data_IF_098683095604
#
_entry.id   IF_098683095604
#
_cell.length_a   1.000
_cell.length_b   1.000
_cell.length_c   1.000
_cell.angle_alpha   90.00
_cell.angle_beta   90.00
_cell.angle_gamma   90.00
#
_symmetry.space_group_name_H-M   'P 1'
#
loop_
_entity.id
_entity.type
_entity.pdbx_description
1 polymer ?
#
# COMPACT_ATOMS: atom_id res chain seq x y z
N UNK A 1 -5.67 -14.72 -44.28
CA UNK A 1 -4.43 -15.45 -43.23
C UNK A 1 -5.60 -15.67 -41.53
N UNK A 2 -6.14 -16.63 -41.91
CA UNK A 2 -6.22 -18.43 -41.78
C UNK A 2 -5.28 -18.75 -40.53
N UNK A 3 -5.98 -19.06 -39.61
CA UNK A 3 -5.98 -20.38 -39.05
C UNK A 3 -4.31 -20.86 -38.31
N UNK A 4 -3.48 -20.15 -37.77
CA UNK A 4 -2.12 -20.56 -37.24
C UNK A 4 -2.02 -20.63 -35.56
N UNK A 5 -2.86 -20.77 -34.83
CA UNK A 5 -2.24 -20.32 -33.88
C UNK A 5 -3.39 -21.23 -32.71
N UNK A 6 -4.12 -22.65 -33.04
CA UNK A 6 -4.61 -23.36 -31.96
C UNK A 6 -4.14 -24.77 -32.34
N UNK A 7 -3.41 -25.22 -31.22
CA UNK A 7 -3.06 -26.66 -31.43
C UNK A 7 -4.19 -27.28 -31.48
N UNK A 8 -4.64 -28.61 -31.81
CA UNK A 8 -5.27 -29.91 -31.53
C UNK A 8 -6.67 -29.92 -32.26
N UNK A 9 -7.45 -28.91 -33.28
CA UNK A 9 -8.30 -29.71 -33.95
C UNK A 9 -8.25 -29.03 -35.60
N UNK A 10 -8.42 -30.19 -36.08
CA UNK A 10 -8.65 -30.26 -37.34
C UNK A 10 -9.90 -29.87 -38.23
N UNK A 11 -11.25 -29.51 -37.84
CA UNK A 11 -12.18 -29.46 -38.02
C UNK A 11 -13.01 -28.39 -37.22
N UNK A 12 -14.04 -27.30 -37.71
CA UNK A 12 -15.02 -26.59 -36.74
C UNK A 12 -16.03 -27.47 -36.84
N UNK A 13 -16.25 -27.53 -34.99
CA UNK A 13 -17.60 -27.63 -34.92
C UNK A 13 -18.76 -27.12 -34.95
N UNK A 14 -19.94 -27.90 -35.32
CA UNK A 14 -20.79 -26.65 -35.85
C UNK A 14 -22.07 -26.52 -34.85
N UNK A 15 -21.97 -24.94 -34.23
CA UNK A 15 -22.72 -24.49 -33.54
C UNK A 15 -24.30 -24.81 -33.51
N UNK A 16 -24.83 -25.04 -33.10
CA UNK A 16 -26.76 -26.21 -33.13
C UNK A 16 -27.74 -25.51 -32.82
N UNK A 17 -27.34 -24.13 -32.23
CA UNK A 17 -28.29 -23.01 -31.98
C UNK A 17 -29.44 -23.62 -30.28
N UNK A 18 -28.91 -24.60 -29.67
CA UNK A 18 -29.09 -24.72 -28.85
C UNK A 18 -28.58 -23.67 -27.29
N UNK A 19 -29.16 -23.19 -26.08
CA UNK A 19 -28.44 -22.54 -24.80
C UNK A 19 -27.53 -23.22 -24.83
N UNK A 20 -27.50 -24.27 -24.26
CA UNK A 20 -26.53 -25.18 -23.73
C UNK A 20 -25.15 -25.52 -24.85
N UNK A 21 -25.54 -25.16 -25.76
CA UNK A 21 -24.00 -25.43 -26.34
C UNK A 21 -22.60 -24.63 -26.39
N UNK A 22 -21.91 -25.49 -25.81
CA UNK A 22 -20.66 -24.48 -25.77
C UNK A 22 -19.50 -24.05 -27.01
N UNK A 23 -20.34 -24.07 -27.79
CA UNK A 23 -19.93 -23.26 -29.08
C UNK A 23 -20.34 -21.94 -29.29
N UNK A 24 -21.86 -21.50 -28.47
CA UNK A 24 -22.70 -20.35 -28.71
C UNK A 24 -21.81 -19.13 -29.72
N UNK A 25 -20.81 -18.88 -29.10
CA UNK A 25 -19.77 -17.43 -29.71
C UNK A 25 -19.34 -17.83 -30.89
N UNK A 26 -19.41 -18.69 -31.78
CA UNK A 26 -18.66 -19.09 -33.19
C UNK A 26 -19.93 -18.38 -34.07
N UNK A 27 -19.80 -17.44 -35.62
CA UNK A 27 -20.65 -17.03 -36.18
C UNK A 27 -21.34 -18.16 -36.72
N UNK A 28 -22.75 -16.92 -36.82
CA UNK A 28 -23.65 -17.57 -37.42
C UNK A 28 -23.73 -16.57 -38.91
N UNK A 29 -24.89 -16.84 -39.67
CA UNK A 29 -24.24 -16.70 -40.95
C UNK A 29 -24.72 -15.44 -41.18
N UNK A 30 -24.89 -14.56 -40.28
CA UNK A 30 -25.50 -12.86 -40.19
C UNK A 30 -23.88 -12.11 -40.58
N UNK A 31 -22.73 -12.68 -39.85
CA UNK A 31 -21.78 -12.38 -40.04
C UNK A 31 -21.09 -11.26 -38.79
N UNK A 32 -21.54 -11.78 -37.45
CA UNK A 32 -21.30 -10.75 -36.28
C UNK A 32 -20.36 -11.68 -35.67
N UNK A 33 -18.85 -11.11 -35.64
CA UNK A 33 -17.70 -11.66 -34.71
C UNK A 33 -17.79 -11.47 -33.46
N UNK A 34 -17.38 -11.92 -32.40
CA UNK A 34 -17.17 -11.65 -31.17
C UNK A 34 -16.02 -12.35 -30.79
N UNK A 35 -14.61 -11.81 -30.83
CA UNK A 35 -13.52 -12.07 -30.54
C UNK A 35 -12.90 -11.76 -28.82
N UNK A 36 -13.21 -12.69 -28.21
CA UNK A 36 -12.86 -12.90 -26.91
C UNK A 36 -11.47 -13.27 -26.63
N UNK A 37 -9.84 -11.64 -26.81
CA UNK A 37 -9.19 -12.25 -26.58
C UNK A 37 -8.50 -13.37 -25.65
N UNK A 38 -7.22 -13.43 -24.82
CA UNK A 38 -6.96 -14.18 -24.02
C UNK A 38 -7.42 -13.97 -22.92
N UNK A 39 -8.90 -14.59 -22.11
CA UNK A 39 -9.57 -14.78 -20.72
C UNK A 39 -11.09 -15.38 -21.41
N UNK A 40 -11.61 -15.91 -20.89
CA UNK A 40 -10.82 -16.81 -19.29
C UNK A 40 -11.68 -18.24 -19.61
N UNK A 41 -10.63 -18.93 -18.75
CA UNK A 41 -10.98 -20.22 -17.65
C UNK A 41 -11.08 -19.56 -16.27
N UNK A 42 -12.09 -18.93 -16.03
CA UNK A 42 -12.09 -18.62 -14.81
C UNK A 42 -13.71 -17.67 -14.66
N UNK A 43 -14.14 -17.99 -12.72
CA UNK A 43 -15.39 -17.69 -12.80
C UNK A 43 -15.57 -15.99 -11.85
N UNK A 44 -14.34 -15.23 -11.96
CA UNK A 44 -14.22 -14.14 -11.81
C UNK A 44 -15.14 -12.97 -11.98
N UNK A 45 -15.66 -12.33 -11.51
CA UNK A 45 -16.63 -11.00 -11.53
C UNK A 45 -15.79 -10.20 -11.99
N UNK A 46 -14.42 -10.37 -12.04
CA UNK A 46 -13.62 -8.65 -11.99
C UNK A 46 -12.39 -9.54 -13.37
N UNK A 47 -11.82 -8.16 -13.61
CA UNK A 47 -10.42 -8.20 -14.33
C UNK A 47 -9.49 -6.93 -13.51
N UNK A 48 -8.58 -7.46 -13.17
CA UNK A 48 -7.72 -6.64 -12.62
C UNK A 48 -5.92 -6.68 -13.28
N UNK A 49 -5.61 -5.28 -13.75
CA UNK A 49 -4.63 -4.97 -14.32
C UNK A 49 -3.26 -4.23 -13.14
N UNK A 50 -2.33 -4.32 -12.50
CA UNK A 50 -1.64 -4.08 -12.01
C UNK A 50 0.15 -3.70 -11.99
N UNK A 51 0.54 -2.59 -12.14
CA UNK A 51 1.77 -2.16 -12.78
C UNK A 51 2.19 -1.55 -11.93
N UNK A 52 3.46 -1.52 -11.07
CA UNK A 52 4.39 -0.80 -10.56
C UNK A 52 6.15 -0.70 -11.39
N UNK A 53 6.16 0.54 -11.96
CA UNK A 53 7.72 0.47 -12.48
C UNK A 53 8.21 1.61 -11.15
N UNK A 54 9.44 1.19 -10.82
CA UNK A 54 10.30 2.18 -9.95
C UNK A 54 11.53 2.84 -10.57
N UNK A 55 11.97 3.94 -10.62
CA UNK A 55 13.02 4.38 -11.15
C UNK A 55 14.18 4.43 -10.12
N UNK A 56 15.29 3.78 -9.41
CA UNK A 56 16.39 4.18 -7.93
C UNK A 56 17.56 4.75 -9.00
N UNK A 57 17.45 5.99 -8.29
CA UNK A 57 19.48 6.72 -8.13
C UNK A 57 19.84 6.51 -6.92
N UNK A 58 20.85 5.32 -6.48
CA UNK A 58 21.41 5.35 -5.52
C UNK A 58 22.88 5.60 -5.20
N UNK A 59 23.67 6.02 -4.12
CA UNK A 59 24.94 6.43 -4.22
C UNK A 59 25.16 6.21 -2.75
N UNK A 60 26.17 5.27 -2.51
CA UNK A 60 27.18 4.82 -1.76
C UNK A 60 28.74 5.35 -1.58
N UNK A 61 28.75 5.65 -0.72
CA UNK A 61 29.94 5.71 -0.34
C UNK A 61 30.88 5.21 1.14
N UNK A 62 31.50 4.43 1.04
CA UNK A 62 32.63 3.58 2.03
C UNK A 62 33.87 4.10 2.50
N UNK A 63 34.10 4.60 3.95
CA UNK A 63 35.51 4.84 3.55
C UNK A 63 36.27 4.56 4.97
N UNK A 64 37.29 4.31 5.00
CA UNK A 64 37.91 3.83 6.65
C UNK A 64 38.38 5.19 6.65
N UNK A 65 38.17 5.82 7.66
CA UNK A 65 38.58 6.95 8.35
C UNK A 65 40.34 6.65 9.01
N UNK A 66 39.95 5.52 9.86
CA UNK A 66 41.35 5.05 10.69
C UNK A 66 41.42 3.84 10.73
N UNK A 67 42.44 3.15 11.27
CA UNK A 67 42.48 1.73 11.69
C UNK A 67 41.29 1.14 12.71
N UNK A 68 40.70 2.25 13.13
CA UNK A 68 39.40 1.60 13.97
C UNK A 68 37.87 2.38 13.40
N UNK A 69 38.22 3.23 12.78
CA UNK A 69 36.78 4.09 12.37
C UNK A 69 36.48 3.38 10.70
N UNK A 70 35.94 2.95 10.59
CA UNK A 70 34.63 2.78 9.08
C UNK A 70 33.23 3.70 9.10
N UNK A 71 33.09 4.44 7.91
CA UNK A 71 32.13 5.23 7.90
C UNK A 71 31.46 4.65 6.62
N UNK A 72 30.02 4.42 6.79
CA UNK A 72 29.72 4.52 5.17
C UNK A 72 28.49 5.78 5.29
N UNK A 73 28.11 6.34 4.14
CA UNK A 73 27.31 7.33 3.92
C UNK A 73 26.40 6.97 2.90
N UNK A 74 25.27 6.93 2.56
CA UNK A 74 24.44 6.76 1.17
C UNK A 74 23.05 7.41 1.56
N UNK A 75 22.77 7.52 -0.26
CA UNK A 75 21.27 7.99 -0.48
C UNK A 75 21.01 7.63 -1.33
N UNK A 76 19.83 7.58 -1.43
CA UNK A 76 18.50 6.66 -2.22
C UNK A 76 17.57 7.58 -2.72
N UNK A 77 17.14 7.76 -3.78
CA UNK A 77 16.19 8.47 -4.60
C UNK A 77 15.08 7.75 -4.94
N UNK A 78 14.17 7.43 -4.72
CA UNK A 78 12.88 6.48 -5.48
C UNK A 78 11.83 7.32 -6.61
N UNK A 79 11.66 7.25 -7.22
CA UNK A 79 10.28 7.62 -7.94
C UNK A 79 9.59 6.72 -8.40
N UNK A 80 8.32 6.39 -8.24
CA UNK A 80 7.45 5.41 -8.89
C UNK A 80 6.60 5.68 -9.75
N UNK A 81 5.95 4.90 -11.00
CA UNK A 81 4.75 4.91 -11.60
C UNK A 81 3.76 3.49 -11.15
N UNK A 82 3.17 4.08 -10.50
CA UNK A 82 1.56 2.95 -10.03
C UNK A 82 0.32 2.91 -10.86
N UNK A 83 0.47 2.03 -11.99
CA UNK A 83 -1.07 1.90 -12.26
C UNK A 83 -1.33 0.68 -11.74
N UNK A 84 -3.22 0.86 -11.48
CA UNK A 84 -4.11 0.02 -11.26
C UNK A 84 -5.10 0.44 -11.67
N UNK A 85 -5.64 -0.81 -12.40
CA UNK A 85 -6.65 -0.59 -13.22
C UNK A 85 -7.39 -2.27 -12.69
N UNK A 86 -9.06 -2.28 -12.00
CA UNK A 86 -9.83 -3.20 -11.97
C UNK A 86 -10.95 -2.66 -12.38
N UNK A 87 -11.83 -3.67 -12.85
CA UNK A 87 -13.36 -3.94 -13.22
C UNK A 87 -13.87 -4.89 -12.91
N UNK A 88 -14.93 -4.59 -11.89
CA UNK A 88 -15.79 -5.48 -11.16
C UNK A 88 -17.12 -5.56 -12.36
N UNK A 89 -17.94 -6.95 -12.54
CA UNK A 89 -18.56 -7.08 -13.35
C UNK A 89 -18.42 -6.96 -14.68
N UNK A 90 -17.58 -6.88 -15.76
CA UNK A 90 -16.93 -6.38 -16.80
C UNK A 90 -18.21 -6.55 -17.79
N UNK A 91 -18.94 -7.26 -17.33
CA UNK A 91 -20.00 -7.64 -18.46
C UNK A 91 -21.37 -6.74 -18.63
N UNK A 92 -21.44 -6.27 -17.60
CA UNK A 92 -21.69 -4.96 -17.10
C UNK A 92 -21.97 -3.77 -18.27
N UNK A 93 -20.82 -3.76 -19.06
CA UNK A 93 -20.67 -2.34 -19.89
C UNK A 93 -20.39 -1.12 -19.47
N UNK A 94 -20.69 -0.57 -19.39
CA UNK A 94 -20.95 0.78 -18.79
C UNK A 94 -21.35 1.17 -17.59
N UNK A 95 -22.14 0.13 -17.09
CA UNK A 95 -22.52 -0.25 -15.64
C UNK A 95 -21.92 -0.78 -15.01
N UNK A 96 -20.51 -0.76 -15.63
CA UNK A 96 -19.49 -1.92 -14.70
C UNK A 96 -18.35 -0.80 -13.46
N UNK A 97 -18.39 -1.39 -12.44
CA UNK A 97 -17.36 -0.57 -11.70
C UNK A 97 -15.80 -0.22 -11.61
N UNK A 98 -15.80 0.94 -12.31
CA UNK A 98 -14.16 0.76 -12.00
C UNK A 98 -13.54 1.45 -11.38
N UNK A 99 -11.98 0.97 -10.83
CA UNK A 99 -11.27 1.46 -9.62
C UNK A 99 -10.01 1.63 -10.69
N UNK A 100 -9.39 2.73 -10.93
CA UNK A 100 -8.09 2.79 -11.14
C UNK A 100 -7.31 3.97 -9.91
N UNK A 101 -5.71 4.03 -10.36
CA UNK A 101 -5.12 4.81 -9.51
C UNK A 101 -4.75 6.28 -10.48
N UNK A 102 -5.50 5.91 -11.77
CA UNK A 102 -5.27 7.26 -12.64
C UNK A 102 -5.67 8.49 -12.24
N UNK A 103 -5.12 9.73 -12.61
CA UNK A 103 -6.07 10.56 -12.27
C UNK A 103 -7.46 11.56 -12.16
N UNK A 104 -8.42 11.72 -11.06
CA UNK A 104 -9.72 12.17 -11.67
C UNK A 104 -9.87 12.41 -13.63
N UNK A 105 -10.92 12.41 -14.05
CA UNK A 105 -11.34 13.06 -15.07
C UNK A 105 -12.95 13.09 -14.87
N UNK A 106 -13.52 14.02 -15.87
CA UNK A 106 -14.81 13.85 -15.87
C UNK A 106 -15.51 13.75 -16.91
N UNK A 107 -15.97 11.94 -17.53
CA UNK A 107 -16.47 11.33 -18.07
C UNK A 107 -17.59 12.20 -19.12
N UNK A 108 -16.63 13.34 -19.54
CA UNK A 108 -18.58 14.18 -20.25
C UNK A 108 -17.90 14.11 -21.75
N UNK A 109 -16.73 13.25 -22.52
CA UNK A 109 -16.79 13.11 -23.51
C UNK A 109 -16.35 14.56 -24.32
N UNK A 110 -15.99 14.82 -25.71
CA UNK A 110 -15.16 15.56 -26.46
C UNK A 110 -15.24 16.93 -26.18
N UNK A 111 -16.87 17.23 -26.43
CA UNK A 111 -17.23 18.74 -26.01
C UNK A 111 -17.18 19.19 -24.08
N UNK A 112 -16.67 18.26 -23.33
CA UNK A 112 -16.65 18.50 -22.09
C UNK A 112 -17.87 19.18 -20.97
N UNK A 113 -18.81 19.12 -21.76
CA UNK A 113 -20.24 19.05 -20.99
C UNK A 113 -20.84 18.52 -20.27
N UNK A 114 -21.16 18.63 -19.28
CA UNK A 114 -22.48 17.75 -18.57
C UNK A 114 -23.83 18.41 -19.24
N UNK A 115 -24.63 17.38 -18.30
CA UNK A 115 -26.24 17.64 -18.69
C UNK A 115 -26.85 18.86 -17.84
N UNK A 116 -25.77 19.12 -16.95
CA UNK A 116 -26.23 20.26 -15.92
C UNK A 116 -26.18 21.78 -16.66
N UNK A 117 -24.54 21.86 -17.46
CA UNK A 117 -24.15 23.19 -18.14
C UNK A 117 -24.83 23.67 -19.19
N UNK A 118 -24.57 24.92 -19.39
CA UNK A 118 -25.35 25.71 -19.86
C UNK A 118 -24.42 25.38 -21.40
N UNK A 119 -25.01 24.84 -22.40
CA UNK A 119 -24.99 24.37 -23.53
C UNK A 119 -24.89 22.97 -24.10
N UNK A 120 -25.23 22.20 -23.21
CA UNK A 120 -25.40 20.66 -23.64
C UNK A 120 -26.47 20.33 -24.34
N UNK A 121 -26.45 19.43 -25.07
CA UNK A 121 -27.61 19.49 -26.44
C UNK A 121 -28.07 17.67 -26.46
N UNK A 122 -27.43 17.05 -26.38
CA UNK A 122 -27.46 16.00 -26.34
C UNK A 122 -25.77 14.86 -26.01
N UNK A 123 -25.87 13.71 -25.27
CA UNK A 123 -24.68 12.88 -24.97
C UNK A 123 -24.01 13.03 -26.25
N UNK A 124 -22.57 12.94 -26.42
CA UNK A 124 -21.34 12.84 -27.64
C UNK A 124 -21.05 11.76 -27.66
N UNK A 125 -19.68 11.83 -28.42
CA UNK A 125 -18.96 10.29 -28.55
C UNK A 125 -17.72 10.24 -27.71
N UNK A 126 -18.32 9.67 -26.60
CA UNK A 126 -17.13 9.59 -25.31
C UNK A 126 -17.85 9.17 -24.15
N UNK A 127 -18.92 10.09 -24.24
CA UNK A 127 -19.69 10.46 -23.00
C UNK A 127 -19.95 9.48 -21.75
N UNK A 128 -20.04 8.88 -20.69
CA UNK A 128 -20.01 7.61 -20.08
C UNK A 128 -19.63 6.33 -20.39
N UNK A 129 -18.34 6.24 -20.87
CA UNK A 129 -17.81 5.24 -21.74
C UNK A 129 -16.68 4.53 -20.70
N UNK A 130 -16.38 4.86 -19.58
CA UNK A 130 -15.74 5.14 -18.49
C UNK A 130 -14.44 5.02 -18.54
N UNK A 131 -13.74 5.71 -19.58
CA UNK A 131 -12.65 5.99 -20.09
C UNK A 131 -11.96 7.27 -20.76
N UNK A 132 -11.07 7.80 -20.09
CA UNK A 132 -10.75 9.34 -20.49
C UNK A 132 -10.67 8.96 -22.35
N UNK A 133 -10.77 10.18 -22.72
CA UNK A 133 -11.06 10.54 -23.70
C UNK A 133 -10.92 12.11 -24.21
N UNK A 134 -10.06 12.56 -25.17
CA UNK A 134 -9.22 13.93 -25.09
C UNK A 134 -10.44 15.04 -25.29
N UNK A 135 -10.29 15.53 -24.52
CA UNK A 135 -11.07 17.02 -24.51
C UNK A 135 -11.69 16.98 -23.05
N UNK A 136 -11.70 15.70 -22.52
CA UNK A 136 -12.33 15.76 -20.99
C UNK A 136 -11.64 16.54 -20.02
N UNK A 137 -12.33 17.23 -18.80
CA UNK A 137 -11.65 17.64 -17.33
C UNK A 137 -11.33 16.72 -17.09
N UNK A 138 -10.21 16.94 -16.10
CA UNK A 138 -8.84 15.94 -15.32
C UNK A 138 -8.69 17.16 -14.30
N UNK A 139 -7.88 15.79 -13.11
CA UNK A 139 -7.11 16.44 -12.04
C UNK A 139 -5.98 16.26 -12.55
N UNK A 140 -5.00 17.54 -12.53
CA UNK A 140 -3.55 17.52 -12.40
C UNK A 140 -2.89 17.41 -11.78
N UNK A 141 -2.74 16.17 -10.70
CA UNK A 141 -1.96 16.09 -9.80
C UNK A 141 -0.88 16.01 -9.67
N UNK A 142 0.07 15.82 -10.87
CA UNK A 142 0.98 16.00 -10.63
C UNK A 142 2.29 17.59 -11.55
N UNK A 143 0.78 18.31 -12.12
CA UNK A 143 1.19 19.39 -12.45
C UNK A 143 1.82 19.19 -13.74
N UNK A 144 1.93 18.07 -14.65
CA UNK A 144 2.43 18.17 -15.94
C UNK A 144 1.87 18.61 -17.46
N UNK A 145 0.03 18.74 -17.26
CA UNK A 145 -0.36 19.39 -18.37
C UNK A 145 -0.89 18.21 -19.03
N UNK A 146 -1.37 17.02 -18.39
CA UNK A 146 -1.44 15.98 -19.45
C UNK A 146 -2.21 14.92 -18.09
N UNK A 147 -3.13 13.90 -18.38
CA UNK A 147 -3.67 13.02 -17.94
C UNK A 147 -3.05 12.11 -17.72
N UNK A 148 -2.75 11.18 -16.61
CA UNK A 148 -1.80 10.58 -16.35
C UNK A 148 -3.15 9.25 -15.74
N UNK A 149 -2.87 8.03 -16.51
CA UNK A 149 -3.03 6.65 -16.01
C UNK A 149 -2.26 5.80 -14.41
N UNK A 150 -1.77 6.78 -14.24
CA UNK A 150 -0.62 6.41 -12.92
C UNK A 150 -0.21 7.67 -11.48
N UNK A 151 -0.32 6.67 -10.67
CA UNK A 151 -0.04 8.09 -9.64
C UNK A 151 1.90 7.46 -8.95
N UNK A 152 2.35 9.27 -9.16
CA UNK A 152 4.01 9.01 -8.66
C UNK A 152 4.44 9.51 -7.28
N UNK A 153 4.53 8.50 -6.50
CA UNK A 153 5.14 8.36 -5.03
C UNK A 153 6.50 8.85 -5.16
N UNK A 154 6.85 9.75 -4.40
CA UNK A 154 8.31 9.99 -4.27
C UNK A 154 8.81 9.52 -3.16
N UNK A 155 10.12 8.84 -3.17
CA UNK A 155 10.48 8.03 -1.65
C UNK A 155 12.57 8.94 -2.07
N UNK A 156 12.92 9.40 -0.47
CA UNK A 156 14.30 9.98 -0.51
C UNK A 156 15.10 9.55 0.65
N UNK A 157 15.84 8.50 1.10
CA UNK A 157 16.31 7.99 1.53
C UNK A 157 17.96 8.38 2.49
N UNK A 158 18.48 8.72 3.20
CA UNK A 158 19.27 9.01 3.42
C UNK A 158 19.73 8.47 4.69
N UNK A 159 21.69 7.87 4.47
CA UNK A 159 21.95 7.02 5.72
C UNK A 159 22.79 7.47 6.20
N UNK A 160 23.49 7.40 7.52
CA UNK A 160 25.00 7.33 7.79
C UNK A 160 25.29 6.26 8.60
N UNK A 161 26.17 5.48 8.27
CA UNK A 161 26.23 4.24 9.48
C UNK A 161 28.25 4.37 9.55
N UNK A 162 28.31 4.20 10.99
CA UNK A 162 29.50 4.14 11.47
C UNK A 162 30.21 3.05 12.08
N UNK A 163 31.01 2.30 12.22
CA UNK A 163 31.59 0.84 12.90
C UNK A 163 32.44 1.38 13.31
N UNK A 164 32.98 1.29 14.31
CA UNK A 164 33.97 1.30 15.73
C UNK A 164 34.50 0.28 15.91
N UNK A 165 35.96 -0.55 15.48
CA UNK A 165 36.32 -1.48 16.40
C UNK A 165 37.48 -1.68 16.72
N UNK A 166 37.69 -2.22 18.25
CA UNK A 166 38.91 -2.43 18.68
C UNK A 166 39.14 -3.80 19.33
N UNK A 167 40.21 -4.51 19.86
CA UNK A 167 40.68 -5.55 20.01
C UNK A 167 39.19 -6.58 21.09
N UNK A 168 38.44 -5.82 21.58
CA UNK A 168 37.44 -5.57 22.67
C UNK A 168 36.16 -5.48 22.79
N UNK A 169 36.06 -4.92 21.48
CA UNK A 169 34.51 -4.34 21.39
C UNK A 169 34.52 -3.75 20.05
N UNK A 170 33.49 -4.07 19.87
CA UNK A 170 32.64 -3.32 18.36
C UNK A 170 31.04 -2.86 18.42
N UNK A 171 31.21 -1.14 17.70
CA UNK A 171 30.17 -0.32 18.09
C UNK A 171 29.73 -0.07 16.82
N UNK A 172 28.42 -0.05 16.03
CA UNK A 172 28.06 0.23 15.25
C UNK A 172 26.53 1.34 16.03
N UNK A 173 27.31 2.80 14.74
CA UNK A 173 26.29 3.30 15.04
C UNK A 173 25.57 4.10 13.72
N UNK A 174 24.17 3.99 13.46
CA UNK A 174 23.51 4.37 12.41
C UNK A 174 22.46 4.78 12.73
N UNK A 175 22.23 5.89 11.35
CA UNK A 175 20.87 6.81 11.28
C UNK A 175 20.87 6.85 10.03
N UNK A 176 19.44 6.42 9.80
CA UNK A 176 18.32 6.51 8.56
C UNK A 176 17.38 7.75 8.50
N UNK A 177 17.32 8.82 7.73
CA UNK A 177 15.98 9.50 7.44
C UNK A 177 15.28 8.87 5.77
N UNK A 178 14.44 8.57 6.19
CA UNK A 178 13.42 8.07 5.28
C UNK A 178 12.07 9.04 5.10
N UNK A 179 12.16 9.46 3.58
CA UNK A 179 11.44 10.72 3.21
C UNK A 179 10.00 10.28 2.45
N UNK A 180 8.99 10.68 2.14
CA UNK A 180 8.10 10.28 1.27
C UNK A 180 6.70 11.11 0.99
N UNK A 181 6.69 11.14 0.16
CA UNK A 181 5.45 12.21 -0.57
C UNK A 181 4.47 11.46 -1.42
N UNK A 182 3.42 11.01 -1.33
CA UNK A 182 2.02 10.60 -2.13
C UNK A 182 1.85 11.21 -3.12
N UNK A 183 2.38 12.16 -3.46
CA UNK A 183 1.91 13.10 -4.77
C UNK A 183 0.30 12.84 -5.43
N UNK A 184 -0.45 12.85 -4.29
CA UNK A 184 -2.10 12.80 -4.35
C UNK A 184 -3.11 14.13 -3.36
N UNK A 185 -4.11 13.85 -3.82
CA UNK A 185 -4.99 14.71 -2.94
C UNK A 185 -5.40 14.08 -1.74
N UNK A 186 -6.14 14.71 -1.03
CA UNK A 186 -6.86 14.20 0.01
C UNK A 186 -8.00 15.41 0.70
N UNK A 187 -9.10 15.26 1.07
CA UNK A 187 -9.81 15.70 1.68
C UNK A 187 -9.40 16.76 2.44
N UNK A 188 -10.21 18.40 2.77
CA UNK A 188 -9.48 18.84 3.78
C UNK A 188 -10.34 19.97 3.79
N UNK A 189 -10.25 20.48 5.45
CA UNK A 189 -11.67 21.62 5.70
C UNK A 189 -11.28 22.91 5.28
N UNK A 190 -12.51 23.62 5.97
CA UNK A 190 -12.19 24.98 5.42
C UNK A 190 -11.24 25.79 5.64
N UNK A 191 -10.16 25.18 6.95
CA UNK A 191 -8.90 25.91 7.65
C UNK A 191 -7.70 25.75 7.01
N UNK A 192 -7.86 24.36 5.49
CA UNK A 192 -6.61 23.55 4.90
C UNK A 192 -6.29 22.96 5.96
N UNK A 193 -7.13 22.00 6.44
CA UNK A 193 -6.15 20.75 7.61
C UNK A 193 -6.86 19.65 7.14
N UNK A 194 -6.12 18.89 6.96
CA UNK A 194 -6.58 17.59 6.50
C UNK A 194 -7.84 16.41 6.95
N UNK A 195 -8.71 16.42 6.60
CA UNK A 195 -10.00 15.54 6.93
C UNK A 195 -10.08 14.10 6.07
N UNK A 196 -9.01 13.50 6.07
CA UNK A 196 -9.21 12.21 5.40
C UNK A 196 -10.46 11.81 5.52
N UNK A 197 -11.00 11.36 6.19
CA UNK A 197 -12.19 10.79 7.05
C UNK A 197 -13.51 11.28 7.01
N UNK A 198 -13.62 12.70 6.59
CA UNK A 198 -14.60 13.62 6.44
C UNK A 198 -14.36 14.59 5.30
N UNK A 199 -15.10 14.24 4.19
CA UNK A 199 -15.48 15.42 2.70
C UNK A 199 -16.12 16.72 3.61
N UNK A 200 -15.60 17.36 3.12
CA UNK A 200 -16.38 19.15 2.99
C UNK A 200 -16.72 19.64 1.62
N UNK A 201 -18.20 19.62 1.45
CA UNK A 201 -18.70 19.86 0.39
C UNK A 201 -19.08 21.97 0.46
N UNK A 202 -18.79 22.06 -0.63
CA UNK A 202 -19.24 23.76 -0.87
C UNK A 202 -19.88 23.76 -2.07
N UNK A 203 -20.43 24.54 -2.14
CA UNK A 203 -21.63 25.69 -3.58
C UNK A 203 -20.65 26.47 -4.12
N UNK A 204 -20.14 25.60 -5.16
CA UNK A 204 -19.15 26.51 -6.05
C UNK A 204 -20.69 27.87 -6.93
N UNK A 205 -20.71 28.94 -6.38
CA UNK A 205 -21.57 29.82 -7.26
C UNK A 205 -20.81 30.15 -8.39
N UNK A 206 -19.76 30.36 -8.30
CA UNK A 206 -19.09 31.39 -9.16
C UNK A 206 -17.85 30.53 -10.61
N UNK A 207 -18.14 29.02 -10.17
CA UNK A 207 -17.53 27.97 -11.07
C UNK A 207 -15.98 27.85 -11.26
N UNK A 208 -15.30 28.88 -10.24
CA UNK A 208 -14.03 28.59 -9.89
C UNK A 208 -13.02 27.73 -9.26
N UNK A 209 -14.10 26.40 -8.83
CA UNK A 209 -12.78 25.38 -8.33
C UNK A 209 -12.32 25.65 -7.04
N UNK A 210 -12.68 26.53 -6.82
CA UNK A 210 -11.62 26.84 -5.16
C UNK A 210 -13.25 27.13 -3.97
N UNK A 211 -13.23 26.87 -2.82
CA UNK A 211 -14.34 27.19 -1.96
C UNK A 211 -13.88 28.60 -1.86
N UNK A 212 -14.44 29.94 -1.81
CA UNK A 212 -14.88 31.16 -1.53
C UNK A 212 -15.47 31.73 -0.14
N UNK A 213 -14.61 32.53 0.72
CA UNK A 213 -15.52 33.12 1.72
C UNK A 213 -16.75 33.75 1.09
N UNK A 214 -18.04 33.22 1.79
CA UNK A 214 -18.67 33.38 0.98
C UNK A 214 -19.86 32.38 0.69
N UNK A 215 -19.22 30.92 0.09
CA UNK A 215 -19.96 30.11 -0.38
C UNK A 215 -20.13 29.41 0.97
N UNK A 216 -21.76 28.80 0.50
CA UNK A 216 -22.28 27.30 1.70
C UNK A 216 -21.34 26.40 1.72
N UNK A 217 -21.05 26.01 2.85
CA UNK A 217 -19.89 24.69 3.06
C UNK A 217 -20.60 23.83 3.99
N UNK A 218 -20.82 22.51 3.91
CA UNK A 218 -21.64 21.66 4.82
C UNK A 218 -20.48 20.17 4.41
N UNK A 219 -20.68 19.80 5.65
CA UNK A 219 -20.26 18.02 5.96
C UNK A 219 -21.20 16.79 5.15
N UNK A 220 -22.70 17.52 4.79
CA UNK A 220 -23.66 16.64 4.38
C UNK A 220 -23.97 16.74 2.45
N UNK A 221 -23.50 16.03 2.23
CA UNK A 221 -24.08 15.74 0.72
C UNK A 221 -25.59 15.99 -0.09
N UNK A 222 -25.85 17.29 -1.03
CA UNK A 222 -26.60 17.63 -1.49
C UNK A 222 -26.34 19.71 -1.69
N UNK A 223 -25.12 19.76 -1.80
CA UNK A 223 -25.58 21.05 -2.44
C UNK A 223 -26.02 21.45 -3.39
N UNK A 224 -26.47 22.96 -4.36
CA UNK A 224 -26.39 22.68 -5.60
C UNK A 224 -25.51 23.16 -5.97
N UNK A 225 -24.49 22.71 -7.34
CA UNK A 225 -23.17 22.86 -7.54
C UNK A 225 -21.97 22.54 -6.61
N UNK A 226 -22.38 20.97 -6.07
CA UNK A 226 -21.38 21.05 -5.65
C UNK A 226 -20.07 20.40 -5.71
N UNK A 227 -18.90 21.24 -4.96
CA UNK A 227 -17.50 20.12 -4.84
C UNK A 227 -17.37 20.05 -3.78
N UNK A 228 -15.80 19.69 -3.49
CA UNK A 228 -15.37 18.93 -2.85
C UNK A 228 -13.80 19.62 -2.33
N UNK A 229 -13.72 20.33 -1.13
CA UNK A 229 -11.71 20.67 -0.68
C UNK A 229 -11.33 18.99 -0.42
N UNK A 230 -9.92 19.92 -1.14
CA UNK A 230 -8.58 18.68 -1.37
C UNK A 230 -7.77 19.41 -1.27
N UNK A 231 -6.83 19.21 -0.80
CA UNK A 231 -5.22 19.67 -0.68
C UNK A 231 -4.05 18.52 -0.37
N UNK A 232 -2.72 18.92 -1.34
CA UNK A 232 -2.21 18.13 -1.90
C UNK A 232 -1.62 17.41 -0.88
N UNK A 233 -0.70 16.04 -0.70
CA UNK A 233 -0.29 15.46 0.23
C UNK A 233 1.26 16.13 0.73
N UNK A 234 1.48 16.20 1.91
CA UNK A 234 2.50 16.92 1.82
C UNK A 234 3.91 15.60 2.47
N UNK A 235 5.26 16.22 2.21
CA UNK A 235 6.07 15.03 2.64
C UNK A 235 6.38 15.02 4.23
N UNK A 236 6.25 13.52 4.16
CA UNK A 236 6.65 12.84 5.53
C UNK A 236 8.03 12.34 5.79
N UNK A 237 8.44 12.13 6.91
CA UNK A 237 9.73 12.04 7.01
C UNK A 237 9.71 11.24 8.24
N UNK A 238 10.76 10.37 8.38
CA UNK A 238 10.90 9.93 10.10
C UNK A 238 12.49 9.33 10.15
N UNK A 239 12.68 9.40 11.53
CA UNK A 239 14.32 9.23 11.70
C UNK A 239 14.18 7.96 12.40
N UNK A 240 15.45 6.75 11.94
CA UNK A 240 15.31 5.33 12.26
C UNK A 240 17.06 5.30 12.71
N UNK A 241 17.41 5.30 13.78
CA UNK A 241 18.60 4.95 14.28
C UNK A 241 18.88 3.79 15.18
N UNK A 242 19.60 3.47 14.75
CA UNK A 242 20.29 2.28 15.15
C UNK A 242 21.42 1.88 15.47
N UNK A 243 21.84 0.98 16.99
CA UNK A 243 22.54 1.05 17.32
C UNK A 243 23.19 -0.55 17.83
N UNK A 244 24.40 -0.94 17.83
CA UNK A 244 24.56 -2.20 17.86
C UNK A 244 25.98 -2.23 18.66
N UNK A 245 26.20 -2.91 19.66
CA UNK A 245 27.87 -2.95 20.59
C UNK A 245 27.79 -4.51 20.61
N UNK A 246 28.86 -4.97 20.67
CA UNK A 246 28.97 -6.58 20.38
C UNK A 246 30.57 -6.52 21.20
N UNK A 247 30.69 -7.09 22.81
CA UNK A 247 31.76 -7.18 23.28
C UNK A 247 32.43 -8.38 23.34
N UNK A 248 33.45 -8.35 23.11
CA UNK A 248 34.24 -10.35 23.51
C UNK A 248 34.81 -10.01 24.63
N UNK A 249 33.84 -10.81 25.72
CA UNK A 249 34.90 -10.61 27.19
C UNK A 249 35.72 -11.77 27.55
N UNK A 250 35.79 -12.74 26.83
CA UNK A 250 36.89 -13.72 26.29
C UNK A 250 37.42 -13.94 25.13
N UNK A 251 37.76 -14.59 24.52
CA UNK A 251 38.45 -15.52 23.29
C UNK A 251 37.36 -16.39 22.49
N UNK A 252 36.83 -16.68 23.81
CA UNK A 252 35.82 -17.52 23.22
C UNK A 252 34.01 -17.08 23.90
N UNK A 253 33.94 -15.92 24.36
CA UNK A 253 32.87 -15.10 24.48
C UNK A 253 32.59 -14.46 23.91
N UNK A 254 31.38 -14.01 23.40
CA UNK A 254 30.80 -12.42 22.82
C UNK A 254 29.62 -12.04 23.27
N UNK A 255 29.46 -10.63 23.99
CA UNK A 255 27.68 -10.63 24.48
C UNK A 255 27.80 -9.35 22.99
N UNK A 256 26.30 -9.88 22.48
CA UNK A 256 25.97 -8.76 21.65
C UNK A 256 24.60 -7.94 21.86
N UNK A 257 24.95 -6.78 22.00
CA UNK A 257 23.11 -5.88 21.83
C UNK A 257 23.47 -4.97 20.52
N UNK A 258 21.79 -5.09 20.50
CA UNK A 258 21.23 -4.22 19.23
C UNK A 258 20.04 -3.71 19.52
N UNK A 259 20.16 -2.82 19.48
CA UNK A 259 18.96 -1.35 19.26
C UNK A 259 18.12 -0.75 18.05
N UNK A 260 17.61 -0.82 17.79
CA UNK A 260 17.04 -0.38 16.16
C UNK A 260 15.79 0.15 16.32
N UNK A 261 15.35 1.20 15.45
CA UNK A 261 14.23 1.72 14.82
C UNK A 261 13.97 1.47 13.49
N UNK A 262 12.50 0.56 13.05
CA UNK A 262 12.79 0.85 12.01
C UNK A 262 11.04 1.39 11.37
N UNK A 263 10.93 1.59 10.38
CA UNK A 263 9.90 2.29 9.59
C UNK A 263 9.75 1.45 8.45
N UNK A 264 7.93 1.05 7.89
CA UNK A 264 7.75 0.63 6.98
C UNK A 264 6.72 1.58 6.56
N UNK A 265 6.85 2.06 5.02
CA UNK A 265 5.94 2.55 4.51
C UNK A 265 4.76 1.60 4.30
N UNK A 266 3.54 2.14 4.26
CA UNK A 266 1.90 1.68 3.92
C UNK A 266 1.92 0.85 2.51
N UNK A 267 1.04 -0.35 2.60
CA UNK A 267 0.85 -0.59 1.23
C UNK A 267 0.42 0.54 0.60
N UNK A 268 0.52 0.89 -1.03
CA UNK A 268 0.23 1.71 -1.94
C UNK A 268 -1.27 1.96 -2.08
N UNK A 269 -2.02 0.32 -1.83
CA UNK A 269 -3.14 0.45 -1.97
C UNK A 269 -4.20 0.78 -0.96
N UNK A 270 -3.16 1.20 0.32
CA UNK A 270 -4.12 1.67 0.85
C UNK A 270 -4.36 3.61 1.10
N UNK A 271 -3.42 3.73 0.34
CA UNK A 271 -3.34 4.94 -0.28
C UNK A 271 -3.74 6.01 -1.36
N UNK A 272 -4.08 4.69 -2.31
CA UNK A 272 -4.36 5.48 -3.41
C UNK A 272 -5.92 4.15 -3.81
N UNK A 273 -6.38 3.59 -2.69
CA UNK A 273 -7.78 3.01 -3.51
C UNK A 273 -8.76 4.12 -3.49
N UNK A 274 -9.36 4.13 -4.46
CA UNK A 274 -10.83 5.05 -4.93
C UNK A 274 -10.18 6.27 -4.91
N UNK A 275 -8.50 6.88 -4.87
CA UNK A 275 -8.41 8.43 -4.99
C UNK A 275 -8.79 9.11 -6.05
N UNK A 276 -9.45 8.54 -7.01
CA UNK A 276 -9.74 8.82 -8.66
C UNK A 276 -11.05 9.52 -8.24
N UNK A 277 -11.94 9.25 -7.16
CA UNK A 277 -13.36 9.43 -6.82
C UNK A 277 -13.55 10.08 -5.72
N UNK A 278 -11.97 11.11 -5.15
CA UNK A 278 -12.55 11.68 -4.14
C UNK A 278 -13.22 12.89 -4.49
N UNK A 279 -13.08 13.78 -5.83
CA UNK A 279 -14.22 14.76 -6.37
C UNK A 279 -15.16 14.61 -6.11
N UNK A 280 -15.71 13.50 -6.83
CA UNK A 280 -17.37 13.28 -6.36
C UNK A 280 -17.67 11.99 -5.49
N UNK A 281 -17.74 12.39 -3.89
CA UNK A 281 -17.88 11.38 -3.16
C UNK A 281 -19.58 10.66 -3.02
N UNK A 282 -20.26 11.03 -3.66
CA UNK A 282 -21.77 10.48 -3.79
C UNK A 282 -21.40 9.42 -4.80
N UNK A 283 -20.82 9.26 -5.82
CA UNK A 283 -20.50 8.19 -7.16
C UNK A 283 -19.79 7.13 -6.20
N UNK A 284 -18.83 7.35 -4.94
CA UNK A 284 -18.25 7.09 -4.07
C UNK A 284 -18.63 6.08 -3.34
N UNK A 285 -19.72 6.76 -2.41
CA UNK A 285 -20.09 5.89 -1.40
C UNK A 285 -21.72 5.15 -2.12
N UNK A 286 -21.83 5.69 -3.35
CA UNK A 286 -22.84 4.51 -3.47
C UNK A 286 -22.57 3.69 -4.58
N UNK A 287 -21.34 3.73 -5.72
CA UNK A 287 -21.06 2.20 -6.18
C UNK A 287 -19.64 2.04 -5.62
N UNK A 288 -18.96 1.93 -4.74
CA UNK A 288 -18.13 1.51 -4.28
C UNK A 288 -18.27 0.72 -2.78
N UNK A 289 -17.16 -0.23 -2.69
CA UNK A 289 -17.20 -0.91 -1.88
C UNK A 289 -17.28 -0.52 -0.57
N UNK A 290 -17.45 1.37 -0.40
CA UNK A 290 -17.02 2.11 0.90
C UNK A 290 -15.46 2.18 0.81
N UNK A 291 -14.49 1.78 0.32
CA UNK A 291 -13.41 1.90 0.90
C UNK A 291 -12.27 2.74 0.44
N UNK A 292 -11.49 3.50 1.39
CA UNK A 292 -11.20 4.86 1.32
C UNK A 292 -9.91 4.86 1.07
N UNK A 293 -8.92 5.44 0.22
CA UNK A 293 -7.51 5.25 0.63
C UNK A 293 -7.29 6.65 1.29
N UNK A 294 -5.69 6.49 1.91
CA UNK A 294 -5.25 7.62 2.64
C UNK A 294 -3.97 8.26 2.65
N UNK A 295 -3.86 9.17 1.85
CA UNK A 295 -2.42 9.70 2.00
C UNK A 295 -1.65 10.39 3.01
N UNK A 296 -2.92 10.20 4.34
CA UNK A 296 -1.88 10.95 5.82
C UNK A 296 -1.37 9.89 6.39
N UNK A 297 -1.55 8.52 5.87
CA UNK A 297 -1.24 7.27 6.41
C UNK A 297 0.62 7.65 6.92
N UNK A 298 0.46 7.34 8.14
CA UNK A 298 2.44 7.24 8.45
C UNK A 298 2.69 5.59 8.53
N UNK A 299 4.48 5.87 8.26
CA UNK A 299 4.59 4.60 8.17
C UNK A 299 5.02 3.92 9.31
N UNK A 300 4.19 2.42 9.39
CA UNK A 300 4.29 1.55 10.42
C UNK A 300 5.96 1.40 11.30
N UNK A 301 5.54 1.56 12.64
CA UNK A 301 6.98 1.50 13.16
C UNK A 301 7.66 0.38 13.93
N UNK A 302 8.59 -0.26 14.16
CA UNK A 302 9.16 -1.42 14.57
C UNK A 302 10.50 -0.87 15.59
N UNK A 303 10.18 -1.26 16.78
CA UNK A 303 11.43 -0.87 18.13
C UNK A 303 11.36 -2.19 18.37
N UNK A 304 12.91 -2.63 17.81
CA UNK A 304 13.22 -3.75 18.38
C UNK A 304 14.63 -3.97 19.14
N UNK A 305 14.50 -4.37 20.34
CA UNK A 305 15.57 -4.94 21.19
C UNK A 305 16.04 -6.43 21.13
N UNK A 306 16.84 -6.45 20.93
CA UNK A 306 17.86 -8.18 21.31
C UNK A 306 19.58 -7.97 22.14
N UNK A 307 19.66 -8.73 22.88
CA UNK A 307 20.33 -9.40 23.52
C UNK A 307 21.01 -10.79 23.16
N UNK A 308 22.14 -10.94 23.06
CA UNK A 308 22.85 -12.39 22.36
C UNK A 308 24.11 -12.49 23.56
N UNK A 309 23.93 -13.46 23.91
CA UNK A 309 25.54 -14.31 24.49
C UNK A 309 25.62 -15.59 23.73
N UNK A 310 27.10 -15.47 23.24
CA UNK A 310 27.45 -16.62 22.38
C UNK A 310 28.78 -17.14 23.31
N UNK A 311 29.13 -18.72 23.79
CA UNK A 311 30.60 -18.86 23.84
C UNK A 311 30.48 -20.27 23.29
N UNK A 312 31.68 -20.33 23.01
CA UNK A 312 32.55 -21.47 22.72
C UNK A 312 32.74 -22.30 23.60
N UNK A 313 32.97 -23.41 24.29
CA UNK A 313 33.15 -24.23 25.47
C UNK A 313 34.01 -25.43 24.41
N UNK A 314 35.25 -25.72 24.81
CA UNK A 314 36.54 -26.20 23.93
C UNK A 314 36.56 -26.36 23.14
N UNK A 315 36.64 -27.31 21.91
CA UNK A 315 36.99 -27.53 20.59
C UNK A 315 35.51 -27.62 19.66
N UNK A 316 34.70 -28.03 20.42
CA UNK A 316 33.32 -28.90 19.51
C UNK A 316 32.23 -28.67 20.52
N UNK A 317 31.97 -27.63 21.03
CA UNK A 317 31.13 -26.92 21.82
C UNK A 317 30.67 -25.71 21.64
N UNK A 318 29.67 -25.43 20.69
CA UNK A 318 29.29 -23.60 21.12
C UNK A 318 27.55 -23.84 21.68
N UNK A 319 27.45 -22.57 22.67
CA UNK A 319 26.21 -22.60 22.63
C UNK A 319 25.56 -20.87 22.70
N UNK A 320 24.65 -20.27 22.00
CA UNK A 320 24.05 -19.32 22.12
C UNK A 320 22.71 -18.99 22.57
N UNK A 321 22.40 -17.91 23.48
CA UNK A 321 21.16 -17.63 23.92
C UNK A 321 21.03 -15.95 22.86
N UNK A 322 19.95 -16.00 23.27
CA UNK A 322 19.44 -14.67 22.44
C UNK A 322 18.17 -14.16 23.01
N UNK A 323 17.79 -13.03 23.97
CA UNK A 323 16.82 -12.11 23.60
C UNK A 323 16.06 -11.14 23.26
N UNK A 324 15.35 -11.66 22.95
CA UNK A 324 14.56 -10.20 21.60
C UNK A 324 13.13 -9.32 21.79
N UNK A 325 13.54 -8.34 21.77
CA UNK A 325 11.80 -7.48 21.96
C UNK A 325 11.85 -6.68 20.80
N UNK A 326 10.30 -6.89 20.34
CA UNK A 326 9.95 -6.22 19.00
C UNK A 326 8.71 -5.42 19.51
N UNK A 327 8.39 -4.03 19.56
CA UNK A 327 7.17 -3.19 19.80
C UNK A 327 7.10 -2.60 18.16
N UNK A 328 5.76 -2.97 17.92
CA UNK A 328 4.78 -2.46 16.44
C UNK A 328 3.93 -1.33 16.87
N UNK A 329 4.08 -0.33 16.22
CA UNK A 329 3.04 0.74 16.46
C UNK A 329 2.71 1.21 14.77
N UNK A 330 1.57 1.78 15.16
CA UNK A 330 0.93 3.18 13.94
C UNK A 330 0.63 1.81 12.49
N UNK A 331 0.22 0.26 13.28
CA UNK A 331 0.15 -0.24 12.17
C UNK A 331 -1.68 0.08 11.61
N UNK A 332 -1.85 -0.37 10.32
CA UNK A 332 -2.50 -0.26 9.51
C UNK A 332 -3.38 -0.40 9.98
N UNK A 333 -5.09 0.17 10.06
CA UNK A 333 -6.15 -0.03 10.61
C UNK A 333 -7.25 0.56 9.49
N UNK A 334 -8.17 -0.03 9.72
CA UNK A 334 -9.57 0.56 8.59
C UNK A 334 -10.64 1.11 9.81
N UNK A 335 -11.08 2.41 9.57
CA UNK A 335 -11.44 2.93 10.65
C UNK A 335 -13.19 3.32 9.41
N UNK A 336 -14.09 2.61 10.52
CA UNK A 336 -15.24 3.25 10.04
C UNK A 336 -16.02 4.68 10.11
N UNK A 337 -16.32 5.62 8.98
CA UNK A 337 -16.74 6.77 8.93
C UNK A 337 -18.52 6.84 8.41
N UNK A 338 -18.97 7.82 8.59
CA UNK A 338 -19.83 8.19 8.18
C UNK A 338 -20.14 9.36 7.74
N UNK A 339 -20.76 9.92 6.71
CA UNK A 339 -21.49 11.47 6.05
C UNK A 339 -22.39 11.06 5.39
N UNK A 340 -23.69 11.73 6.71
CA UNK A 340 -25.17 11.52 6.79
C UNK A 340 -25.92 10.09 6.08
N UNK A 341 -26.27 9.81 4.95
CA UNK A 341 -26.45 8.80 4.76
C UNK A 341 -25.68 7.66 4.13
N UNK A 342 -24.23 8.19 3.86
CA UNK A 342 -23.67 6.89 3.40
C UNK A 342 -22.71 6.82 4.36
N UNK A 343 -21.93 4.99 4.49
CA UNK A 343 -20.95 4.60 5.22
C UNK A 343 -19.67 4.51 4.45
N UNK A 344 -18.75 4.21 4.92
CA UNK A 344 -17.70 4.03 4.10
C UNK A 344 -16.28 3.96 5.29
N UNK A 345 -15.55 3.28 4.75
CA UNK A 345 -14.17 3.16 5.98
C UNK A 345 -12.79 3.62 5.32
N UNK A 346 -12.33 4.28 6.27
CA UNK A 346 -10.70 4.68 5.50
C UNK A 346 -10.12 3.85 6.17
N UNK A 347 -8.40 3.69 5.47
CA UNK A 347 -7.28 3.35 5.78
C UNK A 347 -7.00 4.29 6.95
N UNK A 348 -6.24 3.83 8.03
CA UNK A 348 -6.02 4.90 9.00
C UNK A 348 -4.69 4.28 9.65
N UNK A 349 -3.45 4.73 10.76
CA UNK A 349 -2.67 4.31 11.73
C UNK A 349 -3.51 3.87 12.85
N UNK A 350 -3.25 2.82 13.76
CA UNK A 350 -3.66 3.02 14.98
C UNK A 350 -3.70 1.45 15.36
N UNK A 351 -3.36 0.50 15.12
CA UNK A 351 -3.36 -0.85 15.44
C UNK A 351 -1.69 -0.63 16.17
N UNK A 352 -1.52 -1.38 17.03
CA UNK A 352 -0.06 -1.89 17.79
C UNK A 352 -0.18 -3.30 18.17
N UNK A 353 0.86 -3.83 18.51
CA UNK A 353 1.70 -5.54 18.89
C UNK A 353 2.77 -5.56 19.42
N UNK A 354 2.96 -6.37 20.18
CA UNK A 354 4.18 -6.84 21.18
C UNK A 354 4.96 -8.15 20.54
N UNK A 355 5.90 -8.52 20.42
CA UNK A 355 6.75 -9.82 20.03
C UNK A 355 7.65 -9.75 20.87
N UNK A 356 8.03 -10.74 21.69
CA UNK A 356 9.25 -11.12 22.33
C UNK A 356 9.59 -12.79 22.61
N UNK A 357 10.83 -13.02 22.20
CA UNK A 357 11.01 -14.28 22.46
C UNK A 357 12.76 -14.51 23.03
N UNK A 358 13.11 -15.60 23.54
CA UNK A 358 14.13 -16.40 23.33
C UNK A 358 14.53 -17.51 22.62
N UNK A 359 15.90 -17.40 22.47
CA UNK A 359 16.92 -18.34 21.26
C UNK A 359 17.58 -18.83 21.87
N UNK A 360 17.91 -20.01 21.56
CA UNK A 360 18.53 -20.90 22.81
C UNK A 360 19.31 -21.72 20.91
N UNK A 361 20.16 -21.73 20.72
CA UNK A 361 21.03 -22.78 19.83
C UNK A 361 22.49 -23.24 20.20
N UNK A 362 22.15 -24.58 20.48
CA UNK A 362 23.37 -25.54 20.79
C UNK A 362 23.99 -26.12 19.52
N UNK A 363 25.29 -25.97 19.36
CA UNK A 363 26.35 -26.77 18.26
C UNK A 363 27.27 -27.80 18.76
N UNK A 364 26.96 -28.79 18.57
CA UNK A 364 28.14 -29.76 18.98
C UNK A 364 28.93 -29.90 17.47
N UNK A 365 30.08 -29.89 17.55
CA UNK A 365 31.08 -30.23 16.44
C UNK A 365 32.27 -31.68 16.79
N UNK A 366 31.66 -32.68 16.32
CA UNK A 366 32.13 -33.68 16.37
C UNK A 366 33.36 -34.20 14.96
N UNK A 367 34.76 -34.87 15.23
CA UNK A 367 34.84 -35.28 13.96
C UNK A 367 34.33 -36.17 13.25
N UNK A 368 33.47 -36.88 13.74
CA UNK A 368 32.87 -37.96 12.60
C UNK A 368 31.32 -37.53 12.84
N UNK A 369 30.63 -36.49 13.63
CA UNK A 369 29.19 -36.37 13.51
C UNK A 369 29.04 -34.59 14.04
N UNK A 370 28.75 -34.31 13.28
CA UNK A 370 27.56 -33.09 14.35
C UNK A 370 26.22 -33.23 14.16
N UNK A 371 26.00 -31.89 15.35
CA UNK A 371 24.83 -31.39 15.73
C UNK A 371 24.20 -30.26 15.70
N UNK A 372 23.09 -29.61 15.53
CA UNK A 372 22.71 -28.33 15.83
C UNK A 372 21.45 -28.53 16.26
N UNK A 373 21.01 -28.33 17.32
CA UNK A 373 19.55 -27.94 18.37
C UNK A 373 18.97 -26.58 18.27
N UNK A 374 17.95 -26.36 17.92
CA UNK A 374 17.51 -24.99 18.02
C UNK A 374 16.02 -24.30 18.80
N UNK A 375 16.13 -23.91 19.93
CA UNK A 375 14.75 -23.76 20.38
C UNK A 375 14.67 -22.26 20.62
N UNK A 376 13.26 -22.08 20.36
CA UNK A 376 12.99 -20.75 20.12
C UNK A 376 11.59 -20.49 21.40
N UNK A 377 11.25 -19.88 21.99
CA UNK A 377 10.24 -19.87 22.63
C UNK A 377 9.94 -18.10 22.33
N UNK A 378 8.59 -18.11 21.98
CA UNK A 378 8.27 -16.78 21.57
C UNK A 378 6.90 -16.89 22.15
N UNK A 379 6.55 -15.46 22.28
CA UNK A 379 4.92 -15.13 22.42
C UNK A 379 4.99 -13.60 21.44
N UNK A 380 4.17 -13.61 20.72
CA UNK A 380 3.46 -12.61 19.70
C UNK A 380 2.19 -11.94 20.02
N UNK A 381 1.64 -10.96 20.34
CA UNK A 381 0.40 -10.37 20.57
C UNK A 381 0.03 -9.04 20.03
N UNK A 382 -1.07 -8.87 19.23
CA UNK A 382 -1.55 -8.01 18.68
C UNK A 382 -3.11 -7.29 18.38
N UNK A 383 -3.40 -6.21 18.77
CA UNK A 383 -4.73 -5.60 19.03
C UNK A 383 -5.82 -5.77 18.09
N UNK A 384 -5.39 -6.52 16.98
CA UNK A 384 -6.01 -6.77 15.45
C UNK A 384 -5.51 -7.64 15.27
N UNK A 385 -6.38 -8.70 14.52
CA UNK A 385 -5.83 -10.11 13.43
C UNK A 385 -5.44 -9.65 12.30
N UNK A 386 -6.23 -8.29 11.48
CA UNK A 386 -5.65 -7.81 10.61
C UNK A 386 -6.43 -6.46 10.06
N UNK A 387 -5.27 -5.96 9.33
CA UNK A 387 -6.26 -4.39 8.99
C UNK A 387 -7.37 -4.82 8.67
N UNK A 388 -8.32 -5.44 8.11
CA UNK A 388 -9.82 -4.69 7.74
C UNK A 388 -10.69 -5.41 9.07
N UNK A 389 -9.77 -6.40 10.05
CA UNK A 389 -10.83 -6.98 11.13
C UNK A 389 -11.75 -5.83 11.72
N UNK A 390 -11.85 -4.50 11.87
CA UNK A 390 -12.57 -3.66 12.75
C UNK A 390 -13.67 -3.81 11.62
N UNK A 391 -14.05 -3.95 10.07
CA UNK A 391 -15.04 -4.00 9.38
C UNK A 391 -16.29 -4.54 9.21
N UNK A 392 -15.99 -5.69 10.22
CA UNK A 392 -17.38 -6.83 10.04
C UNK A 392 -17.38 -6.88 11.93
N UNK A 393 -16.72 -5.56 13.03
CA UNK A 393 -17.17 -6.41 14.61
C UNK A 393 -17.55 -5.21 14.70
N UNK A 394 -18.06 -6.05 16.07
CA UNK A 394 -19.01 -4.68 17.36
C UNK A 394 -18.11 -3.96 17.58
N UNK A 395 -18.36 -2.34 17.60
CA UNK A 395 -17.55 -1.44 18.70
C UNK A 395 -17.77 -1.57 19.90
N UNK A 396 -16.60 -1.61 20.48
CA UNK A 396 -16.49 -1.66 22.01
C UNK A 396 -15.57 -0.94 22.67
N UNK A 397 -16.02 0.50 23.24
CA UNK A 397 -14.94 1.19 24.05
C UNK A 397 -14.85 0.58 25.28
N UNK A 398 -13.65 0.02 24.83
CA UNK A 398 -13.05 -0.50 26.07
C UNK A 398 -11.55 -0.56 26.10
N UNK A 399 -10.48 -0.53 26.73
CA UNK A 399 -8.67 -0.64 26.25
C UNK A 399 -8.68 -2.08 25.79
N UNK A 400 -8.28 -1.53 24.94
CA UNK A 400 -7.73 -2.11 23.60
C UNK A 400 -6.63 -3.12 24.10
N UNK A 401 -7.21 -4.48 23.62
CA UNK A 401 -7.26 -5.43 24.76
C UNK A 401 -5.84 -6.20 23.23
N UNK A 402 -4.58 -6.52 23.73
CA UNK A 402 -3.54 -7.33 22.86
C UNK A 402 -4.71 -9.12 23.01
N UNK A 403 -3.74 -9.85 21.74
CA UNK A 403 -4.89 -11.05 21.37
C UNK A 403 -3.30 -11.32 21.12
N UNK A 404 -3.40 -13.19 21.50
CA UNK A 404 -2.32 -14.00 20.63
C UNK A 404 -2.35 -14.52 19.16
N UNK A 405 -1.64 -14.00 18.43
CA UNK A 405 -1.53 -14.08 17.12
C UNK A 405 -1.94 -15.51 16.38
N UNK A 406 -2.53 -15.42 15.25
CA UNK A 406 -2.91 -17.41 14.65
C UNK A 406 -1.61 -17.79 14.71
N UNK A 407 -0.76 -16.79 13.89
CA UNK A 407 0.93 -17.44 13.47
C UNK A 407 1.93 -17.49 15.11
N UNK A 408 1.25 -17.49 16.15
CA UNK A 408 2.19 -17.27 17.01
C UNK A 408 3.05 -18.73 16.97
N UNK A 409 3.71 -19.06 17.64
CA UNK A 409 4.48 -20.55 18.03
C UNK A 409 5.34 -20.03 19.36
N UNK A 410 4.79 -20.72 20.19
CA UNK A 410 5.25 -20.49 21.71
C UNK A 410 6.51 -20.96 22.03
N UNK A 411 6.09 -22.26 21.08
CA UNK A 411 7.39 -23.02 21.12
C UNK A 411 8.16 -23.47 19.78
N UNK A 412 9.27 -23.41 19.35
CA UNK A 412 9.53 -24.08 17.94
C UNK A 412 10.92 -24.94 18.40
N UNK A 413 11.11 -26.04 17.96
CA UNK A 413 12.34 -26.42 17.69
C UNK A 413 12.51 -27.22 16.53
N UNK A 414 13.79 -26.91 16.27
CA UNK A 414 14.51 -27.45 14.98
C UNK A 414 16.03 -28.31 15.39
N UNK A 415 16.28 -29.39 14.86
CA UNK A 415 17.64 -30.94 15.33
C UNK A 415 18.22 -31.07 14.36
#
# INVERSE_FOLDING_TARGET
>A
LQWENVPGYNYSPPYTGLPDDIYYYMPNRQGYYWDEGRTFGGHDDFYADSRATTDEIRIDLTSQISDKWKARIGMDYKYHRLNFYEIIQPWLGEAATIQTFAEYWQDTGPDGLMPIDSGYVNPDLGEGNGRWDQGEEYSDANKNGAWDDFREPKEFSAYMQNTFEVPWMVINYGLRVDMVNYNTQIWADTLDEYSPGTPWYYSDLNDNDQWDRGEEVTILAGLPRQKVILKDADWFYKISPRIGFSHVITDKSTFTFNYGLYYQTPRYTYIYLNTNRMEDPEELFEEGEGLVGNATMNAERTQSYSAGFNVQMGENWAYSIMAWVKELDQLTKSTYQRSGVYSYNISDNGDYGSAKGIDLTLEMRGKRFGSQMQYTRSIAKNNSEYAWAGVSGVYVDAPSQEYLQFYDRTHDLTF
#
